data_IF_557747015996
#
_entry.id   IF_557747015996
#
_cell.length_a   1.000
_cell.length_b   1.000
_cell.length_c   1.000
_cell.angle_alpha   90.00
_cell.angle_beta   90.00
_cell.angle_gamma   90.00
#
_symmetry.space_group_name_H-M   'P 1'
#
loop_
_entity.id
_entity.type
_entity.pdbx_description
1 polymer ?
#
# COMPACT_ATOMS: atom_id res chain seq x y z
N UNK A 1 6.40 36.07 46.49
CA UNK A 1 6.68 35.39 44.70
C UNK A 1 7.29 34.31 45.10
N UNK A 2 8.25 33.50 46.36
CA UNK A 2 9.03 32.62 46.08
C UNK A 2 7.81 31.43 46.52
N UNK A 3 6.23 31.81 47.00
CA UNK A 3 5.72 30.53 47.21
C UNK A 3 4.85 30.19 46.30
N UNK A 4 4.85 31.40 44.99
CA UNK A 4 4.25 30.82 43.73
C UNK A 4 5.16 30.44 42.95
N UNK A 5 6.67 30.45 42.83
CA UNK A 5 7.47 29.91 42.18
C UNK A 5 7.37 28.54 42.05
N UNK A 6 7.45 27.83 44.18
CA UNK A 6 7.33 26.65 44.39
C UNK A 6 6.01 25.78 43.60
N UNK A 7 4.87 26.41 43.58
CA UNK A 7 3.89 25.94 43.17
C UNK A 7 3.96 25.55 41.97
N UNK A 8 4.41 26.13 41.18
CA UNK A 8 4.71 25.44 39.88
C UNK A 8 5.62 25.09 39.45
N UNK A 9 6.61 24.80 40.61
CA UNK A 9 7.48 23.64 40.45
C UNK A 9 7.20 22.20 40.59
N UNK A 10 6.33 22.33 41.40
CA UNK A 10 5.59 20.94 41.68
C UNK A 10 4.19 20.66 40.87
N UNK A 11 3.69 21.82 40.08
CA UNK A 11 2.73 21.30 38.88
C UNK A 11 3.41 20.79 37.93
N UNK A 12 4.67 21.23 37.15
CA UNK A 12 5.66 20.64 36.40
C UNK A 12 5.83 19.27 36.90
N UNK A 13 6.42 19.06 38.27
CA UNK A 13 7.03 17.53 38.70
C UNK A 13 5.87 16.02 38.42
N UNK A 14 4.81 16.97 38.03
CA UNK A 14 3.50 15.60 37.97
C UNK A 14 3.06 15.08 36.11
N UNK A 15 4.49 15.56 35.49
CA UNK A 15 4.83 14.91 34.03
C UNK A 15 4.94 12.96 34.77
N UNK A 16 4.07 12.57 34.57
CA UNK A 16 4.50 11.40 34.51
C UNK A 16 5.13 10.66 33.86
N UNK A 17 6.41 10.47 33.66
CA UNK A 17 7.10 10.47 33.12
C UNK A 17 7.48 8.74 32.97
N UNK A 18 7.30 7.93 31.82
CA UNK A 18 7.29 7.05 31.09
C UNK A 18 8.57 5.82 31.55
N UNK A 19 7.80 5.01 32.44
CA UNK A 19 8.84 3.56 32.99
C UNK A 19 9.73 3.77 31.68
N UNK A 20 10.83 3.35 31.88
CA UNK A 20 12.13 2.34 30.54
C UNK A 20 11.71 1.01 31.00
N UNK A 21 11.75 0.54 30.19
CA UNK A 21 12.25 -1.18 30.40
C UNK A 21 12.94 -1.58 28.96
N UNK A 22 13.97 -2.82 29.60
CA UNK A 22 14.73 -3.50 28.72
C UNK A 22 13.87 -4.69 27.92
N UNK A 23 14.14 -4.91 27.25
CA UNK A 23 13.56 -6.72 26.59
C UNK A 23 13.52 -7.69 27.14
N UNK A 24 14.51 -7.67 28.29
CA UNK A 24 14.44 -8.75 29.25
C UNK A 24 13.28 -8.62 30.65
N UNK A 25 13.18 -7.31 30.76
CA UNK A 25 12.07 -6.88 32.00
C UNK A 25 10.67 -6.90 31.40
N UNK A 26 10.57 -6.30 29.47
CA UNK A 26 9.44 -6.85 29.10
C UNK A 26 8.57 -8.16 28.87
N UNK A 27 9.72 -8.81 28.73
CA UNK A 27 9.49 -10.51 28.29
C UNK A 27 9.12 -11.21 29.64
N UNK A 28 9.75 -10.95 30.59
CA UNK A 28 9.33 -11.33 31.90
C UNK A 28 8.42 -10.76 32.66
N UNK A 29 7.67 -9.72 32.54
CA UNK A 29 6.72 -9.16 32.96
C UNK A 29 5.50 -9.96 31.91
N UNK A 30 5.16 -9.99 30.59
CA UNK A 30 4.57 -10.08 29.71
C UNK A 30 4.02 -12.04 30.08
N UNK A 31 4.89 -12.78 30.49
CA UNK A 31 5.23 -14.06 30.49
C UNK A 31 4.77 -14.68 32.01
N UNK A 32 4.38 -13.95 32.81
CA UNK A 32 3.78 -14.09 34.16
C UNK A 32 2.25 -15.01 34.02
N UNK A 33 2.38 -16.28 34.27
CA UNK A 33 0.89 -16.49 34.03
C UNK A 33 -0.33 -15.92 34.96
N UNK A 34 0.10 -15.38 36.04
CA UNK A 34 -0.75 -14.36 36.70
C UNK A 34 -1.51 -13.21 35.91
N UNK A 35 -0.63 -12.89 34.79
CA UNK A 35 -1.01 -11.37 34.19
C UNK A 35 -1.74 -11.63 33.30
N UNK A 36 -1.57 -12.75 32.65
CA UNK A 36 -2.77 -13.58 31.80
C UNK A 36 -3.98 -13.89 32.49
N UNK A 37 -3.98 -14.67 33.63
CA UNK A 37 -5.14 -14.98 34.19
C UNK A 37 -5.84 -13.26 34.32
N UNK A 38 -5.37 -12.80 35.03
CA UNK A 38 -5.65 -11.86 35.60
C UNK A 38 -6.73 -10.78 34.15
N UNK A 39 -5.54 -10.96 33.12
CA UNK A 39 -6.20 -10.01 31.68
C UNK A 39 -7.31 -10.62 31.28
N UNK A 40 -6.68 -11.85 31.49
CA UNK A 40 -8.56 -12.47 31.43
C UNK A 40 -9.67 -12.36 31.53
N UNK A 41 -9.76 -12.71 33.41
CA UNK A 41 -10.82 -11.83 34.14
C UNK A 41 -11.14 -10.83 33.65
N UNK A 42 -10.41 -9.81 33.43
CA UNK A 42 -11.19 -8.16 33.25
C UNK A 42 -11.67 -8.32 32.11
N UNK A 43 -11.15 -8.95 31.35
CA UNK A 43 -11.56 -8.69 29.47
C UNK A 43 -13.23 -9.31 29.78
N UNK A 44 -13.34 -10.44 30.62
CA UNK A 44 -14.55 -11.40 30.88
C UNK A 44 -15.41 -9.75 31.98
N UNK A 45 -15.25 -9.80 32.73
CA UNK A 45 -15.50 -8.73 33.41
C UNK A 45 -16.03 -6.79 32.51
N UNK A 46 -15.07 -6.76 31.82
CA UNK A 46 -15.75 -5.47 31.09
C UNK A 46 -16.88 -5.96 29.72
N UNK A 47 -16.67 -7.02 29.34
CA UNK A 47 -17.88 -7.80 28.57
C UNK A 47 -19.45 -8.03 29.19
N UNK A 48 -19.40 -8.32 30.64
CA UNK A 48 -19.95 -8.65 31.20
C UNK A 48 -20.83 -7.95 32.21
N UNK A 49 -20.14 -6.76 32.58
CA UNK A 49 -20.14 -5.72 33.50
C UNK A 49 -21.55 -4.81 32.97
N UNK A 50 -22.30 -4.38 33.93
CA UNK A 50 -23.71 -3.42 33.95
C UNK A 50 -22.95 -1.96 33.57
N UNK A 51 -22.13 -1.55 34.13
CA UNK A 51 -20.92 -0.35 33.55
C UNK A 51 -19.52 -1.01 33.56
N UNK A 52 -19.57 -1.08 31.95
CA UNK A 52 -18.36 -1.45 32.17
C UNK A 52 -17.14 -0.21 31.90
N UNK A 53 -17.88 0.94 31.78
CA UNK A 53 -16.49 2.18 32.03
C UNK A 53 -15.90 2.00 33.28
N UNK A 54 -16.85 1.71 34.65
CA UNK A 54 -16.20 1.40 35.63
C UNK A 54 -15.19 0.40 35.83
N UNK A 55 -15.22 -0.21 35.46
CA UNK A 55 -14.14 -1.70 35.07
C UNK A 55 -12.74 -0.87 34.41
N UNK A 56 -13.21 0.02 33.42
CA UNK A 56 -11.45 0.40 33.09
C UNK A 56 -11.25 1.71 33.94
N UNK A 57 -11.94 2.54 34.77
CA UNK A 57 -11.58 3.48 35.70
C UNK A 57 -10.73 2.53 37.13
N UNK A 58 -11.55 1.22 37.08
CA UNK A 58 -10.79 0.87 38.04
C UNK A 58 -9.41 0.27 37.77
N UNK A 59 -9.39 -0.09 36.51
CA UNK A 59 -8.03 -0.53 36.04
C UNK A 59 -7.32 0.45 35.69
N UNK A 60 -7.32 1.86 35.52
CA UNK A 60 -6.55 3.11 35.57
C UNK A 60 -6.03 3.48 37.09
N UNK A 61 -7.28 3.10 37.82
CA UNK A 61 -6.57 3.56 38.85
C UNK A 61 -6.01 2.28 40.19
N UNK A 62 -5.72 1.47 39.22
CA UNK A 62 -5.24 0.02 40.21
C UNK A 62 -3.64 0.45 40.30
N UNK A 63 -3.56 -0.18 41.46
CA UNK A 63 -1.94 -0.02 41.99
C UNK A 63 -1.47 -1.75 41.51
N UNK A 64 -0.82 -1.52 39.98
CA UNK A 64 -0.07 -2.09 38.87
C UNK A 64 0.72 -1.30 38.40
N UNK A 65 1.87 -2.02 38.10
CA UNK A 65 2.97 -1.27 36.94
C UNK A 65 2.77 -0.80 36.03
N UNK A 66 3.18 0.20 35.07
CA UNK A 66 2.34 0.75 33.96
C UNK A 66 2.59 -0.60 33.08
N UNK A 67 3.19 -1.49 32.83
CA UNK A 67 3.55 -2.40 31.50
C UNK A 67 2.46 -3.22 31.84
N UNK A 68 1.54 -3.69 32.93
CA UNK A 68 0.80 -4.50 33.08
C UNK A 68 -0.40 -3.90 32.38
N UNK A 69 -0.67 -2.68 33.32
CA UNK A 69 -1.85 -1.86 33.03
C UNK A 69 -2.43 -1.41 31.29
N UNK A 70 -0.94 -1.28 30.97
CA UNK A 70 -0.92 -0.74 28.90
C UNK A 70 -1.64 -2.22 28.62
N UNK A 71 -0.88 -3.24 29.30
CA UNK A 71 -0.60 -4.75 28.56
C UNK A 71 -2.14 -5.32 28.64
N UNK A 72 -3.23 -4.91 29.81
CA UNK A 72 -4.55 -4.76 30.03
C UNK A 72 -5.32 -4.32 29.21
N UNK A 73 -5.07 -2.76 28.75
CA UNK A 73 -5.81 -2.06 27.75
C UNK A 73 -5.56 -2.46 26.42
N UNK A 74 -3.95 -3.02 25.77
CA UNK A 74 -4.33 -3.56 24.83
C UNK A 74 -4.45 -4.40 24.29
N UNK A 75 -4.53 -5.65 25.23
CA UNK A 75 -5.21 -6.67 24.88
C UNK A 75 -7.00 -6.05 24.92
N UNK A 76 -7.56 -5.95 25.88
CA UNK A 76 -8.95 -4.96 25.44
C UNK A 76 -9.33 -4.52 24.09
N UNK A 77 -8.43 -3.43 23.82
CA UNK A 77 -8.44 -2.83 22.71
C UNK A 77 -8.16 -3.92 21.70
N UNK A 78 -7.72 -5.40 21.42
CA UNK A 78 -8.52 -5.94 20.65
C UNK A 78 -8.95 -6.63 20.76
N UNK A 79 -9.66 -7.36 21.81
CA UNK A 79 -10.78 -7.59 22.11
C UNK A 79 -12.09 -6.56 21.19
N UNK A 80 -11.81 -5.41 21.82
CA UNK A 80 -12.62 -4.54 21.08
C UNK A 80 -12.91 -4.64 19.48
N UNK A 81 -11.97 -4.67 19.35
CA UNK A 81 -11.83 -4.48 17.69
C UNK A 81 -12.52 -6.10 16.83
N UNK A 82 -12.66 -6.66 17.81
CA UNK A 82 -13.45 -7.83 16.69
C UNK A 82 -15.19 -7.95 17.15
N UNK A 83 -15.28 -6.04 17.80
CA UNK A 83 -16.83 -6.39 18.02
C UNK A 83 -17.21 -5.03 17.64
N UNK A 84 -18.67 -5.04 16.71
CA UNK A 84 -19.49 -4.07 16.26
C UNK A 84 -19.02 -2.32 16.96
N UNK A 85 -19.12 -1.81 16.28
CA UNK A 85 -19.34 -0.45 17.42
C UNK A 85 -20.64 -0.10 17.87
N UNK A 86 -20.04 -0.33 19.43
CA UNK A 86 -21.32 0.21 20.54
C UNK A 86 -20.64 1.54 21.05
N UNK A 87 -21.86 1.97 21.95
CA UNK A 87 -21.21 3.42 22.69
C UNK A 87 -20.26 3.36 23.83
N UNK A 88 -20.22 2.25 24.34
CA UNK A 88 -19.39 1.87 25.77
C UNK A 88 -18.17 1.44 25.33
N UNK A 89 -17.72 0.93 24.07
CA UNK A 89 -16.68 0.50 23.80
C UNK A 89 -16.07 1.90 22.69
N UNK A 90 -17.28 2.65 22.21
CA UNK A 90 -16.29 4.48 21.80
C UNK A 90 -15.23 5.04 22.81
N UNK A 91 -16.33 5.04 24.43
CA UNK A 91 -15.87 5.28 25.24
C UNK A 91 -14.46 5.06 25.27
N UNK A 92 -14.02 3.86 25.61
CA UNK A 92 -12.86 3.56 25.93
C UNK A 92 -11.83 3.58 24.42
N UNK A 93 -12.17 3.29 23.21
CA UNK A 93 -11.63 3.69 22.10
C UNK A 93 -11.14 5.32 22.39
N UNK A 94 -12.21 6.30 22.42
CA UNK A 94 -11.97 7.51 23.00
C UNK A 94 -10.76 8.26 23.82
N UNK A 95 -11.14 7.56 25.15
CA UNK A 95 -10.21 7.60 25.95
C UNK A 95 -8.57 7.13 25.79
N UNK A 96 -8.25 5.87 25.15
CA UNK A 96 -7.01 5.30 24.47
C UNK A 96 -6.60 5.72 23.37
N UNK A 97 -7.37 7.06 22.52
CA UNK A 97 -6.75 7.95 21.79
C UNK A 97 -5.68 8.79 22.41
N UNK A 98 -6.25 8.96 23.42
CA UNK A 98 -5.04 10.30 24.33
C UNK A 98 -4.73 9.82 25.74
N UNK A 99 -4.36 8.46 25.88
CA UNK A 99 -4.35 8.00 27.18
C UNK A 99 -2.57 7.99 26.80
N UNK A 100 -1.49 8.44 27.47
CA UNK A 100 -0.19 9.17 27.60
C UNK A 100 0.35 7.83 27.74
N UNK A 101 1.78 7.54 27.04
CA UNK A 101 2.31 6.41 27.26
C UNK A 101 2.84 6.20 28.78
N UNK A 102 2.79 5.14 29.62
CA UNK A 102 3.40 4.70 31.37
C UNK A 102 4.35 4.23 30.94
N UNK A 103 4.30 2.90 29.90
CA UNK A 103 5.39 2.14 29.72
C UNK A 103 6.46 1.76 28.40
N UNK A 104 7.45 2.35 28.56
CA UNK A 104 8.34 2.61 27.11
C UNK A 104 9.68 1.93 27.02
N UNK A 105 10.03 2.03 25.95
CA UNK A 105 11.49 1.05 25.69
C UNK A 105 11.96 1.71 25.08
N UNK A 106 13.27 1.25 24.26
CA UNK A 106 14.41 2.27 23.65
C UNK A 106 14.15 1.74 22.48
N UNK A 107 14.47 2.10 21.36
CA UNK A 107 14.37 1.93 20.10
C UNK A 107 15.54 1.35 19.63
N UNK A 108 15.43 0.17 18.74
CA UNK A 108 16.56 -0.38 18.15
C UNK A 108 17.65 0.24 17.26
N UNK A 109 17.17 1.46 16.73
CA UNK A 109 18.34 2.01 15.44
C UNK A 109 18.06 3.51 16.65
N UNK A 110 18.30 3.64 18.22
CA UNK A 110 18.62 4.69 18.63
C UNK A 110 18.00 5.31 20.11
N UNK A 111 18.33 6.22 20.33
CA UNK A 111 18.06 7.02 22.42
C UNK A 111 16.68 7.18 21.84
N UNK A 112 16.07 6.94 20.96
CA UNK A 112 14.29 7.30 21.21
C UNK A 112 13.77 6.00 21.78
N UNK A 113 12.87 7.52 22.97
CA UNK A 113 12.35 6.54 24.24
C UNK A 113 10.63 5.90 23.05
N UNK A 114 10.16 5.05 22.84
CA UNK A 114 9.14 4.62 22.07
C UNK A 114 7.90 3.72 23.11
N UNK A 115 6.76 3.42 23.04
CA UNK A 115 5.80 2.97 23.88
C UNK A 115 5.83 1.55 23.52
N UNK A 116 5.53 0.43 24.88
CA UNK A 116 5.83 -0.87 24.89
C UNK A 116 4.12 -1.32 24.19
N UNK A 117 3.82 -0.49 24.70
CA UNK A 117 2.42 -0.70 23.71
C UNK A 117 1.46 0.62 23.64
N UNK A 118 1.34 0.83 22.10
CA UNK A 118 0.82 2.17 21.57
C UNK A 118 -0.92 1.99 21.81
N UNK A 119 -1.03 2.12 22.46
CA UNK A 119 -2.47 2.08 22.80
C UNK A 119 -3.17 2.99 22.07
N UNK A 120 -2.52 4.44 22.17
CA UNK A 120 -3.48 5.51 20.76
C UNK A 120 -3.18 4.88 19.34
N UNK A 121 -2.33 4.23 18.81
CA UNK A 121 -2.69 4.06 17.52
C UNK A 121 -3.22 2.97 17.72
N UNK A 122 -3.48 2.11 18.54
CA UNK A 122 -4.54 1.34 18.07
C UNK A 122 -6.17 1.43 17.97
N UNK A 123 -6.44 2.69 18.82
CA UNK A 123 -7.22 3.07 19.48
C UNK A 123 -7.72 4.06 18.16
N UNK A 124 -7.30 4.56 17.25
CA UNK A 124 -7.05 5.09 15.88
C UNK A 124 -7.66 3.73 15.28
N UNK A 125 -6.62 2.84 14.73
CA UNK A 125 -7.03 1.31 14.05
C UNK A 125 -8.02 1.10 14.59
N UNK A 126 -8.61 0.94 15.31
CA UNK A 126 -10.12 0.22 15.78
C UNK A 126 -11.09 1.34 15.20
N UNK A 127 -10.90 2.72 15.03
CA UNK A 127 -11.72 3.77 15.10
C UNK A 127 -11.97 4.08 13.03
N UNK A 128 -11.08 3.32 12.32
CA UNK A 128 -10.68 3.40 11.29
C UNK A 128 -11.50 1.80 10.64
N UNK A 129 -11.40 0.55 11.39
CA UNK A 129 -12.24 -0.29 10.92
C UNK A 129 -13.75 0.03 11.13
N UNK A 130 -14.37 0.57 12.31
CA UNK A 130 -15.93 0.86 12.46
C UNK A 130 -16.27 1.67 11.33
N UNK A 131 -15.30 2.66 10.95
CA UNK A 131 -15.44 3.99 10.02
C UNK A 131 -15.68 3.31 8.69
N UNK A 132 -14.65 2.15 8.78
CA UNK A 132 -14.99 1.61 7.14
C UNK A 132 -16.45 0.48 7.65
N UNK A 133 -16.43 -0.11 8.50
CA UNK A 133 -18.31 -1.13 8.61
C UNK A 133 -19.08 0.07 8.63
N UNK A 134 -18.99 0.91 9.10
CA UNK A 134 -20.41 1.80 9.01
C UNK A 134 -20.86 2.12 7.32
N UNK A 135 -19.74 2.40 7.07
CA UNK A 135 -19.66 3.30 5.62
C UNK A 135 -19.97 1.90 4.67
N UNK A 136 -19.83 0.95 5.20
CA UNK A 136 -20.26 -0.36 4.22
C UNK A 136 -21.79 -0.61 4.70
N UNK A 137 -21.99 -0.48 5.33
CA UNK A 137 -23.27 -1.05 5.55
C UNK A 137 -24.50 0.48 4.91
N UNK A 138 -23.88 1.61 5.30
CA UNK A 138 -24.57 2.84 4.94
C UNK A 138 -24.40 2.48 3.27
N UNK A 139 -23.56 2.44 2.40
CA UNK A 139 -23.24 2.24 0.89
C UNK A 139 -23.96 1.09 0.21
N UNK A 140 -24.32 -0.15 1.45
CA UNK A 140 -25.08 -1.10 0.94
C UNK A 140 -26.69 -1.44 0.68
N UNK A 141 -27.49 0.05 2.22
CA UNK A 141 -28.28 0.24 1.61
C UNK A 141 -28.75 1.76 0.82
N UNK A 142 -27.92 2.24 0.54
CA UNK A 142 -28.23 2.86 -0.49
C UNK A 142 -28.03 2.63 -1.81
N UNK A 143 -27.26 1.72 -2.40
CA UNK A 143 -27.51 0.74 -3.16
C UNK A 143 -28.42 0.24 -3.68
N UNK A 144 -29.17 -0.57 -2.22
CA UNK A 144 -30.65 -0.98 -2.50
C UNK A 144 -31.86 0.33 -2.99
N UNK A 145 -31.49 1.43 -2.61
CA UNK A 145 -32.97 2.18 -2.41
C UNK A 145 -32.48 3.02 -3.65
N UNK A 146 -31.46 3.70 -3.93
CA UNK A 146 -31.37 4.61 -4.94
C UNK A 146 -29.84 4.59 -5.45
N UNK A 147 -29.27 3.71 -6.64
CA UNK A 147 -28.25 4.33 -6.84
C UNK A 147 -27.17 5.06 -7.42
N UNK A 148 -28.36 6.35 -8.02
CA UNK A 148 -27.68 7.56 -8.53
C UNK A 148 -27.32 8.15 -7.00
N UNK A 149 -28.34 8.51 -6.17
CA UNK A 149 -27.76 8.86 -5.15
C UNK A 149 -26.67 8.44 -4.35
N UNK A 150 -26.31 7.34 -4.33
CA UNK A 150 -25.20 6.81 -3.79
C UNK A 150 -24.08 7.28 -4.67
N UNK A 151 -24.45 7.38 -5.68
CA UNK A 151 -22.88 7.64 -6.84
C UNK A 151 -22.40 9.20 -6.13
N UNK A 152 -23.15 9.95 -5.98
CA UNK A 152 -23.85 10.86 -5.81
C UNK A 152 -22.93 11.37 -4.11
N UNK A 153 -22.98 10.64 -3.18
CA UNK A 153 -22.68 10.50 -2.08
C UNK A 153 -21.27 9.81 -2.11
N UNK A 154 -20.46 8.87 -2.74
CA UNK A 154 -19.81 8.28 -2.99
C UNK A 154 -18.61 9.72 -3.42
N UNK A 155 -18.91 10.61 -4.39
CA UNK A 155 -18.20 11.61 -4.69
C UNK A 155 -17.90 12.40 -3.06
N UNK A 156 -18.44 12.70 -2.24
CA UNK A 156 -18.44 13.79 -1.17
C UNK A 156 -17.26 13.28 -0.62
N UNK A 157 -17.10 11.57 -0.17
CA UNK A 157 -16.29 11.11 0.46
C UNK A 157 -14.75 10.66 0.44
N UNK A 158 -15.18 10.68 -1.39
CA UNK A 158 -13.59 10.83 -2.15
C UNK A 158 -13.29 12.27 -1.97
N UNK A 159 -13.63 13.30 -1.85
CA UNK A 159 -13.17 14.57 -1.62
C UNK A 159 -12.76 14.57 -0.24
N UNK A 160 -13.56 13.85 0.29
CA UNK A 160 -12.66 14.23 2.07
C UNK A 160 -11.59 13.31 2.03
N UNK A 161 -10.93 12.17 1.32
CA UNK A 161 -10.12 11.86 1.31
C UNK A 161 -10.09 10.33 1.98
N UNK A 162 -11.00 10.36 2.93
CA UNK A 162 -10.78 9.38 4.37
C UNK A 162 -11.20 7.84 3.75
N UNK A 163 -9.23 7.00 3.70
CA UNK A 163 -8.81 5.91 3.50
C UNK A 163 -10.03 4.79 4.02
N UNK A 164 -10.58 5.09 5.37
CA UNK A 164 -11.34 3.80 5.60
C UNK A 164 -12.71 3.93 5.24
N UNK A 165 -13.53 5.10 5.18
CA UNK A 165 -14.67 5.57 4.57
C UNK A 165 -14.70 4.76 2.96
N UNK A 166 -13.39 5.16 2.51
CA UNK A 166 -13.44 4.60 0.43
C UNK A 166 -12.85 2.55 0.80
N UNK A 167 -12.59 2.06 1.95
CA UNK A 167 -12.67 0.71 1.67
C UNK A 167 -13.93 0.09 2.15
N UNK A 168 -15.06 1.07 2.94
CA UNK A 168 -16.28 0.87 3.40
C UNK A 168 -16.76 0.53 1.83
N UNK A 169 -16.93 1.70 1.35
CA UNK A 169 -17.32 1.59 0.08
C UNK A 169 -16.88 0.91 -1.42
N UNK A 170 -15.74 0.17 -1.16
CA UNK A 170 -15.30 -0.95 -1.98
C UNK A 170 -15.58 -2.27 -1.46
N UNK A 171 -16.15 -2.14 -0.19
CA UNK A 171 -16.39 -3.49 0.73
C UNK A 171 -18.13 -3.30 -0.26
N UNK A 172 -18.84 -2.16 -0.32
CA UNK A 172 -20.18 -2.52 -0.02
C UNK A 172 -20.34 -2.93 -2.11
N UNK A 173 -19.51 -2.23 -2.95
CA UNK A 173 -19.70 -2.53 -4.42
C UNK A 173 -18.81 -3.98 -4.68
N UNK A 174 -18.55 -4.34 -3.79
CA UNK A 174 -18.00 -5.91 -3.85
C UNK A 174 -18.92 -6.52 -3.64
N UNK A 175 -20.01 -6.06 -2.72
CA UNK A 175 -21.00 -6.81 -2.10
C UNK A 175 -22.76 -6.95 -3.13
N UNK A 176 -22.36 -6.19 -4.30
CA UNK A 176 -23.36 -6.17 -5.15
C UNK A 176 -23.10 -7.39 -6.07
N UNK A 177 -24.46 -7.98 -6.19
CA UNK A 177 -24.50 -8.97 -7.52
C UNK A 177 -24.00 -8.36 -9.08
N UNK A 178 -23.10 -9.15 -9.03
CA UNK A 178 -22.69 -8.95 -11.12
C UNK A 178 -23.46 -8.38 -11.62
N UNK A 179 -24.90 -8.52 -12.05
CA UNK A 179 -25.86 -7.93 -12.57
C UNK A 179 -25.97 -6.19 -11.80
N UNK A 180 -26.13 -6.05 -10.51
CA UNK A 180 -26.17 -4.55 -9.89
C UNK A 180 -24.54 -3.69 -10.43
N UNK A 181 -23.33 -4.44 -10.37
CA UNK A 181 -22.26 -4.27 -10.40
C UNK A 181 -22.05 -3.60 -11.80
N UNK A 182 -22.43 -4.63 -13.24
CA UNK A 182 -22.76 -4.08 -14.52
C UNK A 182 -23.43 -2.86 -14.86
N UNK A 183 -24.71 -3.18 -14.06
CA UNK A 183 -25.68 -1.90 -14.36
C UNK A 183 -24.74 -0.33 -14.05
N UNK A 184 -23.93 -0.62 -12.72
CA UNK A 184 -23.46 0.57 -11.95
C UNK A 184 -22.53 0.84 -13.36
N UNK A 185 -21.22 -0.23 -13.80
CA UNK A 185 -20.26 0.58 -14.74
C UNK A 185 -20.95 1.03 -15.95
N UNK A 186 -22.18 0.73 -16.58
CA UNK A 186 -22.83 0.91 -17.88
C UNK A 186 -23.02 2.67 -17.51
N UNK A 187 -23.75 2.37 -15.92
CA UNK A 187 -23.82 4.08 -15.27
C UNK A 187 -22.78 5.42 -15.64
N UNK A 188 -21.93 4.40 -15.08
CA UNK A 188 -20.65 5.31 -14.49
C UNK A 188 -20.54 6.14 -16.47
N UNK A 189 -20.03 5.00 -17.33
CA UNK A 189 -19.87 5.04 -18.34
C UNK A 189 -20.81 5.82 -19.14
N UNK A 190 -21.99 6.14 -19.03
CA UNK A 190 -22.63 6.89 -19.74
C UNK A 190 -23.45 8.30 -19.41
N UNK A 191 -23.01 8.35 -17.87
CA UNK A 191 -23.44 9.65 -17.07
C UNK A 191 -22.74 10.35 -16.61
N UNK A 192 -21.18 9.99 -16.22
CA UNK A 192 -20.27 10.24 -15.34
C UNK A 192 -19.02 10.84 -16.02
N UNK A 193 -19.22 12.20 -16.70
CA UNK A 193 -17.65 12.62 -16.98
C UNK A 193 -16.38 12.49 -16.00
N UNK A 194 -15.24 11.79 -17.32
CA UNK A 194 -13.84 11.85 -16.71
C UNK A 194 -13.21 13.40 -15.57
N UNK A 195 -12.66 13.44 -14.47
CA UNK A 195 -12.55 14.91 -14.17
C UNK A 195 -13.62 14.87 -13.08
N UNK A 196 -14.75 14.82 -13.21
CA UNK A 196 -15.58 14.74 -12.01
C UNK A 196 -15.81 14.59 -10.30
N UNK A 197 -14.49 13.88 -10.18
CA UNK A 197 -14.09 13.90 -8.75
C UNK A 197 -14.26 12.39 -8.82
N UNK A 198 -15.02 11.68 -9.42
CA UNK A 198 -15.57 10.35 -9.44
C UNK A 198 -14.32 9.39 -9.66
N UNK A 199 -13.18 9.65 -10.80
CA UNK A 199 -12.75 8.75 -11.40
C UNK A 199 -11.69 7.60 -10.50
N UNK A 200 -11.79 7.84 -9.31
CA UNK A 200 -10.94 6.46 -8.46
C UNK A 200 -12.42 5.62 -8.46
N UNK A 201 -13.78 6.03 -8.32
CA UNK A 201 -14.79 5.06 -8.60
C UNK A 201 -14.90 4.79 -9.97
N UNK A 202 -14.63 5.24 -11.14
CA UNK A 202 -14.71 4.57 -12.46
C UNK A 202 -13.75 4.12 -12.55
N UNK A 203 -12.12 3.90 -11.89
CA UNK A 203 -11.30 2.98 -12.30
C UNK A 203 -11.68 1.46 -10.73
N UNK A 204 -12.20 1.49 -10.21
CA UNK A 204 -12.39 1.05 -9.47
C UNK A 204 -13.44 -0.09 -9.86
N UNK A 205 -14.66 0.56 -10.26
CA UNK A 205 -15.43 -0.12 -11.02
C UNK A 205 -15.34 -0.60 -12.19
N UNK A 206 -14.73 -0.33 -12.77
CA UNK A 206 -14.26 -0.88 -14.27
C UNK A 206 -13.35 -1.87 -14.15
N UNK A 207 -12.62 -2.40 -12.94
CA UNK A 207 -11.42 -2.92 -13.05
C UNK A 207 -12.06 -4.31 -11.80
N UNK A 208 -13.22 -4.19 -10.99
CA UNK A 208 -14.46 -4.82 -10.45
C UNK A 208 -15.27 -5.49 -11.48
N UNK A 209 -15.46 -4.67 -12.51
CA UNK A 209 -16.31 -5.90 -13.42
C UNK A 209 -15.54 -6.34 -14.68
N UNK A 210 -14.86 -5.86 -14.92
CA UNK A 210 -13.56 -6.11 -16.13
C UNK A 210 -14.54 -5.56 -17.23
N UNK A 211 -15.01 -3.97 -16.87
CA UNK A 211 -15.78 -3.22 -18.02
C UNK A 211 -14.72 -2.50 -18.81
N UNK A 212 -14.01 -3.45 -19.91
CA UNK A 212 -13.40 -2.23 -20.81
C UNK A 212 -13.15 -0.91 -21.03
N UNK A 213 -14.45 -0.42 -21.78
CA UNK A 213 -14.97 0.93 -21.90
C UNK A 213 -14.83 1.60 -20.37
N UNK A 214 -15.47 1.28 -19.30
CA UNK A 214 -14.71 2.06 -18.51
C UNK A 214 -13.34 1.94 -18.02
N UNK A 215 -12.69 1.54 -18.43
CA UNK A 215 -11.11 1.11 -18.25
C UNK A 215 -10.72 2.07 -18.77
N UNK A 216 -11.11 2.32 -19.57
CA UNK A 216 -10.69 3.38 -21.11
C UNK A 216 -10.71 4.63 -20.07
N UNK A 217 -12.10 4.80 -19.88
CA UNK A 217 -12.43 5.97 -19.21
C UNK A 217 -11.86 6.38 -18.10
N UNK A 218 -11.30 5.17 -17.24
CA UNK A 218 -10.70 5.91 -16.23
C UNK A 218 -8.73 6.06 -16.38
N UNK A 219 -8.36 5.48 -17.49
CA UNK A 219 -6.93 5.68 -18.30
C UNK A 219 -7.17 7.72 -18.93
N UNK A 220 -8.31 8.10 -18.91
CA UNK A 220 -7.96 9.52 -19.72
C UNK A 220 -8.55 10.53 -18.52
N UNK A 221 -8.49 9.79 -17.19
CA UNK A 221 -8.23 10.83 -15.69
C UNK A 221 -7.13 11.62 -15.98
N UNK A 222 -7.06 13.00 -15.74
CA UNK A 222 -5.81 14.03 -15.72
C UNK A 222 -5.17 13.49 -14.28
N UNK A 223 -5.80 12.76 -13.48
CA UNK A 223 -5.00 12.44 -12.32
C UNK A 223 -3.98 11.31 -12.23
N UNK A 224 -2.72 10.99 -12.78
CA UNK A 224 -1.58 10.02 -12.62
C UNK A 224 -2.03 8.88 -12.02
N UNK A 225 -1.60 9.15 -10.62
CA UNK A 225 -2.26 7.84 -9.51
C UNK A 225 -3.84 7.11 -9.84
N UNK A 226 -4.82 7.47 -10.22
CA UNK A 226 -5.70 7.22 -11.07
C UNK A 226 -5.46 5.72 -12.12
N UNK A 227 -4.86 6.95 -13.02
CA UNK A 227 -4.26 6.05 -14.51
C UNK A 227 -3.24 4.59 -14.39
N UNK A 228 -2.23 5.37 -13.27
CA UNK A 228 -0.94 4.25 -12.80
C UNK A 228 -1.71 3.09 -12.13
N UNK A 229 -2.95 3.57 -11.07
CA UNK A 229 -3.63 2.13 -10.14
C UNK A 229 -4.46 1.39 -11.27
N UNK A 230 -4.71 2.02 -12.07
CA UNK A 230 -5.76 1.58 -13.11
C UNK A 230 -4.80 0.18 -14.16
N UNK A 231 -3.93 0.66 -14.44
CA UNK A 231 -2.78 -0.07 -15.06
C UNK A 231 -2.36 -0.96 -14.37
N UNK A 232 -1.96 -1.11 -13.21
CA UNK A 232 -1.38 -1.70 -12.38
C UNK A 232 -2.00 -3.41 -12.51
N UNK A 233 -3.55 -3.00 -12.31
CA UNK A 233 -4.53 -3.62 -11.58
C UNK A 233 -4.98 -4.51 -13.01
N UNK A 234 -4.97 -4.16 -14.09
CA UNK A 234 -5.62 -4.65 -15.09
C UNK A 234 -5.25 -6.23 -15.74
N UNK A 235 -3.85 -6.74 -15.24
CA UNK A 235 -3.21 -7.85 -15.92
C UNK A 235 -3.58 -8.73 -14.25
N UNK A 236 -4.67 -8.42 -13.06
CA UNK A 236 -5.50 -9.33 -12.46
C UNK A 236 -7.24 -9.32 -12.46
N UNK A 237 -7.39 -8.58 -13.31
CA UNK A 237 -8.79 -8.26 -13.39
C UNK A 237 -8.90 -8.32 -14.56
N UNK A 238 -8.51 -8.60 -15.92
CA UNK A 238 -8.60 -8.53 -17.16
C UNK A 238 -8.16 -9.94 -17.59
N UNK A 239 -8.75 -10.80 -18.64
CA UNK A 239 -8.44 -11.46 -19.73
C UNK A 239 -6.93 -10.95 -20.03
N UNK A 240 -5.82 -12.36 -20.12
CA UNK A 240 -4.49 -11.73 -20.53
C UNK A 240 -4.05 -11.01 -21.76
N UNK A 241 -4.89 -11.10 -22.72
CA UNK A 241 -5.16 -10.71 -23.77
C UNK A 241 -5.27 -9.30 -23.83
N UNK A 242 -6.79 -9.14 -23.30
CA UNK A 242 -7.08 -8.12 -23.49
C UNK A 242 -5.66 -6.38 -22.33
N UNK A 243 -5.70 -7.40 -21.20
CA UNK A 243 -4.47 -6.48 -20.30
C UNK A 243 -3.45 -6.44 -21.33
N UNK A 244 -2.62 -7.19 -21.94
CA UNK A 244 -1.63 -6.90 -22.83
C UNK A 244 -1.72 -5.92 -23.99
N UNK A 245 -3.25 -6.12 -24.42
CA UNK A 245 -3.09 -4.90 -25.76
C UNK A 245 -3.13 -3.82 -25.32
N UNK A 246 -3.95 -3.32 -24.09
CA UNK A 246 -4.38 -1.77 -23.44
C UNK A 246 -2.77 -1.19 -22.50
N UNK A 247 -2.03 -1.99 -22.37
CA UNK A 247 -0.44 -2.03 -21.67
C UNK A 247 0.37 -1.91 -22.79
N UNK A 248 0.02 -2.37 -23.90
CA UNK A 248 0.88 -2.19 -25.51
C UNK A 248 0.52 -0.38 -25.71
N UNK A 249 -0.99 -0.46 -25.69
CA UNK A 249 -1.38 0.70 -26.58
C UNK A 249 -1.06 2.07 -25.63
N UNK A 250 -1.14 1.57 -23.73
CA UNK A 250 -0.75 2.57 -23.22
C UNK A 250 1.03 3.11 -23.14
N UNK A 251 1.39 2.10 -23.36
CA UNK A 251 3.23 2.09 -23.48
C UNK A 251 3.51 2.50 -25.16
N UNK A 252 2.55 3.29 -26.25
CA UNK A 252 2.68 3.84 -27.00
C UNK A 252 2.44 5.17 -27.35
N UNK A 253 1.68 4.76 -26.74
CA UNK A 253 0.32 6.68 -26.41
C UNK A 253 0.22 7.54 -25.37
N UNK A 254 -0.09 6.91 -24.43
CA UNK A 254 -0.44 7.50 -22.90
C UNK A 254 0.82 8.01 -22.64
N UNK A 255 0.19 9.43 -21.40
CA UNK A 255 1.16 10.32 -20.56
C UNK A 255 2.12 8.95 -19.89
N UNK A 256 1.53 7.92 -19.48
CA UNK A 256 2.28 6.93 -18.53
C UNK A 256 3.01 6.12 -19.20
N UNK A 257 3.43 6.37 -20.50
CA UNK A 257 4.60 5.40 -21.55
C UNK A 257 5.19 4.48 -20.82
N UNK A 258 6.01 5.32 -19.77
CA UNK A 258 7.21 4.64 -18.79
C UNK A 258 6.94 3.48 -17.84
N UNK A 259 5.73 3.54 -17.28
CA UNK A 259 4.97 3.31 -16.28
C UNK A 259 4.20 2.11 -16.93
N UNK A 260 3.91 2.31 -18.11
CA UNK A 260 3.41 0.97 -18.53
C UNK A 260 4.07 0.01 -19.63
N UNK A 261 5.40 0.52 -19.96
CA UNK A 261 6.67 -0.50 -20.36
C UNK A 261 7.19 -1.14 -19.49
N UNK A 262 7.01 -0.80 -17.90
CA UNK A 262 7.71 -1.95 -16.92
C UNK A 262 6.37 -2.37 -16.73
N UNK A 263 4.99 -2.77 -16.92
CA UNK A 263 4.25 -3.47 -16.39
C UNK A 263 3.74 -4.19 -17.85
N UNK A 264 5.02 -4.38 -18.38
CA UNK A 264 5.06 -5.75 -19.69
C UNK A 264 6.56 -6.56 -19.36
N UNK A 265 6.51 -6.63 -18.43
CA UNK A 265 7.37 -7.72 -17.77
C UNK A 265 6.53 -8.66 -17.78
N UNK A 266 5.64 -9.05 -17.01
CA UNK A 266 4.28 -10.00 -17.33
C UNK A 266 3.79 -10.76 -18.65
N UNK A 267 4.57 -10.18 -19.42
CA UNK A 267 4.17 -10.39 -21.00
C UNK A 267 5.79 -10.13 -21.98
N UNK A 268 6.73 -10.57 -20.98
CA UNK A 268 8.26 -9.92 -21.65
C UNK A 268 8.74 -11.68 -22.65
N UNK A 269 7.92 -12.68 -22.76
CA UNK A 269 7.91 -13.39 -23.69
C UNK A 269 6.70 -13.23 -25.53
N UNK A 270 5.92 -12.52 -25.19
CA UNK A 270 5.54 -12.04 -26.45
C UNK A 270 6.06 -11.48 -27.44
N UNK A 271 6.13 -12.04 -28.38
CA UNK A 271 6.81 -11.34 -29.70
C UNK A 271 6.29 -9.89 -30.14
N UNK A 272 4.85 -9.55 -29.79
CA UNK A 272 4.42 -8.20 -30.13
C UNK A 272 5.30 -6.98 -28.98
N UNK A 273 5.32 -8.05 -27.92
CA UNK A 273 6.11 -6.82 -26.32
C UNK A 273 7.22 -6.54 -26.69
N UNK A 274 8.06 -7.89 -27.11
CA UNK A 274 9.21 -7.55 -27.82
C UNK A 274 9.51 -6.69 -28.60
N UNK A 275 8.69 -6.69 -29.74
CA UNK A 275 9.59 -5.73 -30.82
C UNK A 275 9.03 -4.21 -30.88
N UNK A 276 7.86 -4.23 -29.52
CA UNK A 276 8.02 -2.78 -28.93
C UNK A 276 9.23 -2.52 -28.42
N UNK A 277 9.38 -3.31 -27.17
CA UNK A 277 10.21 -2.72 -26.33
C UNK A 277 11.73 -2.63 -27.07
N UNK A 278 12.40 -3.74 -27.89
CA UNK A 278 13.18 -3.58 -28.83
C UNK A 278 13.04 -1.75 -29.38
N UNK A 279 12.06 -1.73 -30.07
CA UNK A 279 11.86 -0.20 -30.76
C UNK A 279 11.92 1.12 -29.66
N UNK A 280 11.97 1.23 -28.57
CA UNK A 280 12.15 1.73 -27.27
C UNK A 280 13.61 1.75 -26.94
N UNK A 281 14.52 0.84 -26.86
CA UNK A 281 15.84 1.11 -26.57
C UNK A 281 16.27 2.66 -27.36
N UNK A 282 15.79 2.66 -28.51
CA UNK A 282 16.27 4.15 -29.12
C UNK A 282 15.57 5.04 -28.16
N UNK A 283 14.63 5.34 -27.24
CA UNK A 283 14.39 6.43 -27.05
C UNK A 283 15.06 6.91 -25.46
N UNK A 284 15.42 7.77 -25.13
CA UNK A 284 15.85 8.01 -24.30
C UNK A 284 14.80 8.16 -22.30
N UNK A 285 13.65 8.30 -22.82
CA UNK A 285 12.64 8.30 -21.91
C UNK A 285 12.32 6.91 -21.64
N UNK A 286 12.54 5.67 -22.53
CA UNK A 286 12.12 4.90 -22.38
C UNK A 286 13.24 3.55 -22.30
N UNK A 287 13.72 4.03 -22.67
CA UNK A 287 15.39 2.57 -22.96
C UNK A 287 15.66 2.02 -22.06
N UNK A 288 15.75 2.47 -20.65
CA UNK A 288 16.02 1.52 -19.01
C UNK A 288 14.77 1.23 -18.77
N UNK A 289 13.86 0.95 -18.75
CA UNK A 289 12.32 -0.12 -18.39
C UNK A 289 12.15 -1.00 -19.74
N UNK A 290 12.55 -0.53 -20.70
CA UNK A 290 12.72 -1.62 -22.28
C UNK A 290 13.77 -2.46 -21.93
N UNK A 291 14.79 -1.93 -21.67
CA UNK A 291 15.85 -3.16 -21.12
C UNK A 291 15.57 -4.00 -19.56
N UNK A 292 15.22 -3.49 -18.99
CA UNK A 292 14.69 -4.25 -17.93
C UNK A 292 13.53 -4.98 -17.78
N UNK A 293 12.83 -4.97 -18.87
CA UNK A 293 11.38 -5.71 -19.00
C UNK A 293 11.65 -6.49 -20.24
N UNK A 294 13.00 -6.24 -21.38
CA UNK A 294 13.29 -7.51 -21.97
C UNK A 294 14.27 -8.57 -21.12
N UNK A 295 15.07 -7.97 -20.11
CA UNK A 295 15.49 -8.82 -19.28
C UNK A 295 14.74 -9.99 -18.56
N UNK A 296 13.89 -10.04 -18.45
CA UNK A 296 12.51 -10.60 -17.73
C UNK A 296 12.27 -11.87 -18.57
N UNK A 297 12.35 -11.55 -19.77
CA UNK A 297 12.43 -12.34 -20.92
C UNK A 297 13.02 -14.37 -20.88
N UNK A 298 12.22 -15.09 -20.81
CA UNK A 298 12.81 -16.40 -20.51
C UNK A 298 12.75 -17.47 -22.05
N UNK A 299 12.23 -16.29 -23.35
CA UNK A 299 12.61 -17.07 -24.34
C UNK A 299 14.25 -16.83 -24.63
N UNK A 300 14.86 -18.16 -25.28
CA UNK A 300 15.49 -18.45 -25.42
C UNK A 300 16.85 -17.67 -26.76
N UNK A 301 15.87 -17.44 -27.66
CA UNK A 301 16.25 -17.01 -28.42
C UNK A 301 16.63 -14.89 -28.90
N UNK A 302 15.56 -14.43 -28.00
CA UNK A 302 15.78 -12.89 -27.03
C UNK A 302 17.43 -12.41 -27.18
N UNK A 303 18.25 -13.24 -26.41
CA UNK A 303 19.77 -12.59 -26.12
C UNK A 303 20.16 -12.63 -27.91
N UNK A 304 19.62 -13.65 -28.61
CA UNK A 304 20.52 -13.96 -30.29
C UNK A 304 19.77 -12.41 -30.98
N UNK A 305 18.76 -12.01 -30.87
CA UNK A 305 18.09 -10.48 -30.98
C UNK A 305 18.69 -9.71 -30.75
N UNK A 306 18.76 -9.84 -29.78
CA UNK A 306 19.50 -8.34 -28.64
C UNK A 306 20.99 -8.30 -29.20
N UNK A 307 21.93 -9.11 -29.56
CA UNK A 307 22.81 -9.01 -30.39
C UNK A 307 22.75 -8.65 -31.52
N UNK A 308 22.06 -9.33 -32.23
CA UNK A 308 21.86 -8.57 -33.69
C UNK A 308 21.63 -7.22 -33.65
N UNK A 309 20.58 -6.69 -32.75
CA UNK A 309 20.51 -5.13 -32.42
C UNK A 309 21.42 -4.82 -32.24
N UNK A 310 22.65 -5.21 -31.43
CA UNK A 310 23.98 -4.66 -30.51
C UNK A 310 24.40 -4.23 -32.25
N UNK A 311 25.03 -5.38 -32.68
CA UNK A 311 25.83 -5.35 -34.25
C UNK A 311 25.51 -4.64 -35.36
N UNK A 312 24.15 -4.43 -35.28
CA UNK A 312 23.86 -3.21 -36.11
C UNK A 312 23.65 -1.90 -35.88
N UNK A 313 23.33 -1.68 -34.73
CA UNK A 313 23.02 -0.36 -33.96
C UNK A 313 24.38 0.50 -34.30
N UNK A 314 24.14 1.68 -34.22
CA UNK A 314 25.34 2.68 -34.41
C UNK A 314 24.95 3.81 -33.33
N UNK A 315 23.59 3.84 -32.53
CA UNK A 315 23.46 4.40 -31.10
C UNK A 315 24.44 3.94 -29.80
N UNK A 316 25.38 4.71 -29.05
CA UNK A 316 26.03 3.65 -27.90
C UNK A 316 24.93 3.70 -27.13
N UNK A 317 24.04 4.57 -26.61
CA UNK A 317 22.65 4.27 -25.59
C UNK A 317 21.94 3.20 -25.92
N UNK A 318 21.27 3.13 -27.18
CA UNK A 318 20.81 1.08 -27.94
C UNK A 318 21.94 0.43 -26.70
N UNK A 319 23.12 0.73 -27.62
CA UNK A 319 24.24 -0.77 -27.45
C UNK A 319 24.12 -1.16 -25.52
N UNK A 320 24.12 0.16 -24.98
CA UNK A 320 24.39 -0.03 -23.16
C UNK A 320 22.83 -0.89 -23.14
N UNK A 321 21.82 -0.05 -23.13
CA UNK A 321 20.90 -0.35 -22.56
C UNK A 321 20.13 -2.32 -23.16
N UNK A 322 21.10 -2.68 -24.34
CA UNK A 322 20.92 -4.09 -24.71
C UNK A 322 21.78 -4.88 -23.79
N UNK A 323 23.39 -4.25 -23.52
CA UNK A 323 24.12 -4.89 -22.72
C UNK A 323 23.16 -4.85 -20.97
N UNK A 324 22.54 -4.02 -21.08
CA UNK A 324 22.10 -3.96 -19.48
C UNK A 324 20.51 -5.25 -19.50
N UNK A 325 20.02 -5.05 -20.35
CA UNK A 325 18.79 -6.38 -20.70
C UNK A 325 19.94 -7.63 -20.65
N UNK A 326 21.11 -7.73 -21.74
CA UNK A 326 21.34 -9.53 -21.45
C UNK A 326 22.34 -9.12 -19.69
N UNK A 327 22.83 -8.59 -18.95
CA UNK A 327 23.80 -8.33 -18.01
C UNK A 327 22.11 -8.98 -16.66
N UNK A 328 21.34 -8.39 -16.93
CA UNK A 328 19.92 -8.34 -15.68
C UNK A 328 19.17 -9.52 -16.24
N UNK A 329 19.34 -10.17 -17.46
CA UNK A 329 19.05 -11.25 -17.80
C UNK A 329 19.46 -12.84 -17.07
N UNK A 330 20.63 -12.99 -16.92
CA UNK A 330 21.44 -13.68 -16.05
C UNK A 330 21.13 -15.35 -16.77
N UNK A 331 20.22 -15.54 -17.54
CA UNK A 331 20.63 -16.97 -18.75
C UNK A 331 22.20 -17.08 -18.96
N UNK A 332 22.06 -18.56 -19.21
CA UNK A 332 23.23 -18.81 -19.75
C UNK A 332 23.97 -18.29 -21.23
N UNK A 333 22.71 -18.60 -21.99
CA UNK A 333 22.64 -18.09 -23.33
C UNK A 333 23.27 -16.38 -23.33
N UNK A 334 22.69 -15.94 -22.40
CA UNK A 334 22.77 -14.00 -22.09
C UNK A 334 23.87 -13.66 -21.87
N UNK A 335 24.53 -14.81 -20.80
CA UNK A 335 25.76 -14.44 -20.28
C UNK A 335 26.87 -14.60 -21.40
N UNK A 336 27.00 -15.58 -22.20
CA UNK A 336 27.87 -16.11 -23.42
C UNK A 336 27.60 -14.88 -24.19
N UNK A 337 26.15 -14.71 -24.62
CA UNK A 337 26.56 -12.83 -25.61
C UNK A 337 26.96 -12.05 -25.12
N UNK A 338 26.87 -11.87 -23.85
CA UNK A 338 27.59 -10.70 -23.25
C UNK A 338 29.00 -10.47 -22.86
N UNK A 339 29.80 -11.55 -22.69
CA UNK A 339 31.01 -11.78 -22.65
C UNK A 339 31.77 -11.87 -24.43
N UNK A 340 30.58 -12.01 -25.41
CA UNK A 340 31.65 -12.06 -26.63
C UNK A 340 31.08 -10.38 -27.21
N UNK A 341 30.07 -9.81 -26.76
CA UNK A 341 29.71 -8.42 -26.89
C UNK A 341 30.79 -7.19 -26.08
N UNK A 342 31.28 -7.60 -25.27
CA UNK A 342 31.96 -7.04 -23.86
C UNK A 342 33.28 -6.36 -24.44
N UNK A 343 34.25 -7.08 -25.63
CA UNK A 343 35.30 -6.77 -26.72
C UNK A 343 34.98 -5.31 -27.86
N UNK A 344 33.66 -5.37 -27.74
CA UNK A 344 33.33 -4.37 -29.10
C UNK A 344 32.88 -2.60 -28.49
N UNK A 345 32.95 -2.95 -26.90
CA UNK A 345 32.72 -1.60 -26.06
C UNK A 345 34.11 -0.96 -26.15
N UNK A 346 33.78 0.82 -26.11
CA UNK A 346 35.04 0.89 -26.37
C UNK A 346 35.55 1.44 -24.32
N UNK A 347 36.66 1.38 -24.00
CA UNK A 347 36.49 1.27 -22.18
C UNK A 347 36.16 2.36 -21.98
N UNK A 348 36.14 3.48 -22.76
CA UNK A 348 36.51 5.22 -22.32
C UNK A 348 34.75 5.30 -22.10
N UNK A 349 33.55 4.59 -22.88
CA UNK A 349 32.29 5.21 -22.82
C UNK A 349 31.98 4.78 -21.85
N UNK A 350 30.52 5.63 -21.45
CA UNK A 350 29.66 5.55 -20.45
C UNK A 350 29.35 3.98 -20.39
N UNK A 351 28.95 3.18 -21.31
CA UNK A 351 29.04 1.48 -21.37
C UNK A 351 30.01 0.81 -20.60
N UNK A 352 31.73 1.46 -20.91
CA UNK A 352 32.64 0.71 -20.77
C UNK A 352 32.63 1.00 -19.14
N UNK A 353 32.47 2.00 -18.60
CA UNK A 353 32.45 2.77 -17.25
C UNK A 353 31.83 1.97 -16.32
N UNK A 354 30.27 2.13 -16.70
CA UNK A 354 29.05 1.06 -16.40
C UNK A 354 29.55 -0.29 -16.12
N UNK A 355 29.83 -0.92 -16.87
CA UNK A 355 30.30 -2.79 -17.20
C UNK A 355 31.42 -2.80 -15.96
N UNK A 356 31.96 -2.05 -15.81
CA UNK A 356 33.45 -2.17 -15.03
C UNK A 356 32.83 -1.85 -13.66
N UNK A 357 32.00 -0.82 -13.25
CA UNK A 357 31.14 -0.73 -12.14
C UNK A 357 30.47 -2.00 -11.46
N UNK A 358 29.89 -3.14 -12.37
CA UNK A 358 29.20 -3.88 -12.19
C UNK A 358 30.20 -5.26 -11.96
N UNK A 359 31.44 -4.85 -12.21
CA UNK A 359 32.49 -6.29 -12.20
C UNK A 359 33.37 -5.77 -10.40
N UNK A 360 33.08 -5.01 -9.76
CA UNK A 360 33.26 -4.35 -8.49
C UNK A 360 34.83 -3.86 -9.13
N UNK A 361 35.25 -3.58 -10.57
CA UNK A 361 36.23 -2.77 -10.45
C UNK A 361 35.98 -1.58 -10.34
N UNK A 362 36.62 -0.43 -9.70
CA UNK A 362 36.53 0.78 -9.31
C UNK A 362 36.93 1.96 -10.53
N UNK A 363 36.26 2.93 -11.01
CA UNK A 363 36.41 3.26 -12.33
C UNK A 363 37.83 3.93 -12.69
#
# INVERSE_FOLDING_TARGET
MIKTCLLLAIMFSHTCLAVIYDDYEINRELNKAELQQTTQQFLTEYFTAKNPQQTIEQLIQADMSPIEREYMLYSLLTAISQHPPQNFHQYVVDLMKTFPPQASKLHEEGNLSVPIFNLSSKAYGIENIWMAYRTEQQFNQQFEKDRVAAVDAIKSVIAGGSRPQWLGIKNSLAALSNQQQNQLADYLYQNVNVNSGLDRLISHVGLLTGNLPLIEKALSSEQQNIREYTLRKTINHLPRQQAKDLLLQSARYSADQKFSTSLLSHFSDDEAVQALLIKQLSDENLAENAAFVLSQSTNQQLPYVLMNHFLQSKQPQVKNHILLALKLNGGEEAKLILKDLTPHIEPSSKGGKWLKSFKGEQP
#
